data_IF_955497258409
#
_entry.id   IF_955497258409
#
_cell.length_a   1.000
_cell.length_b   1.000
_cell.length_c   1.000
_cell.angle_alpha   90.00
_cell.angle_beta   90.00
_cell.angle_gamma   90.00
#
_symmetry.space_group_name_H-M   'P 1'
#
loop_
_entity.id
_entity.type
_entity.pdbx_description
1 polymer ?
#
# COMPACT_ATOMS: atom_id res chain seq x y z
N UNK A 1 69.01 -16.85 -3.36
CA UNK A 1 68.01 -16.48 -2.26
C UNK A 1 66.57 -15.94 -2.49
N UNK A 2 66.46 -15.29 -3.50
CA UNK A 2 65.84 -14.74 -3.88
C UNK A 2 64.51 -14.55 -4.46
N UNK A 3 64.40 -16.15 -5.06
CA UNK A 3 63.66 -16.29 -6.00
C UNK A 3 62.38 -17.27 -5.28
N UNK A 4 62.68 -17.91 -3.96
CA UNK A 4 61.70 -18.73 -3.00
C UNK A 4 60.43 -17.50 -2.46
N UNK A 5 61.10 -15.97 -2.18
CA UNK A 5 60.74 -14.75 -1.67
C UNK A 5 59.30 -14.10 -2.61
N UNK A 6 59.28 -14.10 -3.36
CA UNK A 6 57.87 -13.99 -4.70
C UNK A 6 57.05 -15.00 -4.79
N UNK A 7 57.18 -16.29 -5.16
CA UNK A 7 56.19 -17.25 -5.18
C UNK A 7 55.03 -18.03 -4.05
N UNK A 8 55.69 -17.31 -3.05
CA UNK A 8 54.97 -17.25 -1.70
C UNK A 8 53.84 -16.07 -1.44
N UNK A 9 54.66 -14.50 -2.13
CA UNK A 9 53.41 -13.83 -1.84
C UNK A 9 52.32 -13.75 -2.72
N UNK A 10 52.83 -14.19 -4.23
CA UNK A 10 51.85 -14.00 -5.76
C UNK A 10 50.44 -15.27 -4.58
N UNK A 11 50.83 -16.81 -4.36
CA UNK A 11 49.93 -17.45 -3.40
C UNK A 11 48.75 -16.63 -2.35
N UNK A 12 49.67 -15.91 -1.16
CA UNK A 12 48.67 -15.06 -0.33
C UNK A 12 47.51 -13.93 -1.25
N UNK A 13 48.14 -13.51 -2.13
CA UNK A 13 47.27 -12.58 -3.13
C UNK A 13 46.15 -13.55 -3.87
N UNK A 14 46.17 -14.29 -3.73
CA UNK A 14 45.39 -15.33 -4.70
C UNK A 14 43.67 -15.83 -3.97
N UNK A 15 44.28 -15.62 -2.78
CA UNK A 15 43.48 -16.17 -1.54
C UNK A 15 42.55 -15.20 -0.98
N UNK A 16 42.34 -13.67 -1.22
CA UNK A 16 41.14 -12.54 -1.46
C UNK A 16 39.72 -13.36 -2.03
N UNK A 17 39.27 -14.13 -1.91
CA UNK A 17 37.72 -14.10 -2.44
C UNK A 17 37.33 -12.73 -2.28
N UNK A 18 36.97 -12.24 -3.30
CA UNK A 18 36.34 -11.19 -4.58
C UNK A 18 35.07 -11.17 -3.48
N UNK A 19 35.30 -10.02 -2.27
CA UNK A 19 34.13 -9.49 -1.86
C UNK A 19 32.91 -9.49 -2.78
N UNK A 20 32.25 -10.35 -3.97
CA UNK A 20 31.15 -10.10 -4.43
C UNK A 20 29.88 -8.98 -3.64
N UNK A 21 29.79 -8.14 -3.80
CA UNK A 21 29.10 -7.38 -3.24
C UNK A 21 27.91 -8.45 -4.06
N UNK A 22 26.85 -8.85 -2.74
CA UNK A 22 25.46 -9.28 -2.84
C UNK A 22 25.13 -8.01 -2.29
N UNK A 23 24.78 -7.45 -3.68
CA UNK A 23 23.88 -5.94 -3.76
C UNK A 23 22.59 -7.20 -3.59
N UNK A 24 21.71 -7.85 -2.63
CA UNK A 24 20.43 -8.05 -2.34
C UNK A 24 20.02 -7.17 -2.96
N UNK A 25 19.87 -7.43 -4.26
CA UNK A 25 18.38 -6.60 -4.52
C UNK A 25 16.75 -7.28 -3.93
N UNK A 26 16.11 -6.18 -2.86
CA UNK A 26 15.39 -6.46 -2.12
C UNK A 26 14.71 -6.36 -2.91
N UNK A 27 14.00 -7.80 -3.10
CA UNK A 27 13.02 -8.08 -4.17
C UNK A 27 11.17 -7.48 -3.06
N UNK A 28 10.66 -6.65 -3.40
CA UNK A 28 9.64 -6.15 -2.85
C UNK A 28 8.61 -6.60 -3.44
N UNK A 29 7.90 -7.23 -2.94
CA UNK A 29 6.62 -7.69 -3.54
C UNK A 29 4.88 -6.69 -3.36
N UNK A 30 5.36 -5.80 -3.51
CA UNK A 30 4.37 -4.46 -3.58
C UNK A 30 3.73 -3.98 -4.85
N UNK A 31 2.55 -4.12 -4.71
CA UNK A 31 1.49 -3.27 -5.43
C UNK A 31 0.83 -1.98 -5.27
N UNK A 32 0.73 -1.66 -6.54
CA UNK A 32 -0.24 -0.51 -6.32
C UNK A 32 -2.27 -0.98 -6.66
N UNK A 33 -2.98 -0.47 -5.41
CA UNK A 33 -4.11 -0.79 -5.45
C UNK A 33 -4.74 0.52 -6.31
N UNK A 34 -5.40 0.09 -7.71
CA UNK A 34 -6.26 1.11 -7.95
C UNK A 34 -7.48 1.51 -7.50
N UNK A 35 -7.52 2.70 -6.79
CA UNK A 35 -8.73 3.32 -6.10
C UNK A 35 -9.21 4.23 -6.71
N UNK A 36 -9.18 4.17 -8.13
CA UNK A 36 -10.04 5.43 -9.10
C UNK A 36 -11.43 4.28 -9.65
N UNK A 37 -11.58 3.04 -9.47
CA UNK A 37 -12.72 2.51 -9.00
C UNK A 37 -13.55 2.76 -8.02
N UNK A 38 -13.03 2.81 -6.72
CA UNK A 38 -14.14 3.20 -5.60
C UNK A 38 -14.29 4.40 -5.59
N UNK A 39 -13.81 5.72 -6.15
CA UNK A 39 -14.33 7.04 -6.26
C UNK A 39 -13.29 7.09 -7.61
N UNK A 40 -14.57 7.69 -7.67
CA UNK A 40 -14.36 8.07 -9.84
C UNK A 40 -14.06 9.36 -10.05
N UNK A 41 -13.70 9.95 -8.98
CA UNK A 41 -13.37 11.63 -9.51
C UNK A 41 -12.54 12.16 -8.25
N UNK A 42 -11.39 11.42 -7.50
CA UNK A 42 -11.12 12.37 -6.38
C UNK A 42 -9.72 13.13 -7.35
N UNK A 43 -9.96 13.99 -7.31
CA UNK A 43 -9.29 15.50 -7.61
C UNK A 43 -8.64 15.75 -6.71
N UNK A 44 -7.52 16.00 -6.66
CA UNK A 44 -6.23 16.18 -5.02
C UNK A 44 -5.53 16.94 -6.15
N UNK A 45 -5.54 18.93 -5.11
CA UNK A 45 -4.53 19.92 -5.65
C UNK A 45 -2.92 19.63 -4.77
N UNK A 46 -3.01 18.70 -4.09
CA UNK A 46 -1.78 18.70 -3.03
C UNK A 46 -0.86 16.98 -3.68
N UNK A 47 0.28 17.25 -3.66
CA UNK A 47 1.39 15.93 -3.93
C UNK A 47 1.27 15.23 -2.22
N UNK A 48 1.05 14.16 -2.09
CA UNK A 48 2.26 13.66 -0.64
C UNK A 48 1.58 12.08 -0.98
N UNK A 49 2.11 11.99 0.99
CA UNK A 49 1.88 10.25 1.10
C UNK A 49 1.50 10.42 2.56
N UNK A 50 1.20 9.14 3.09
CA UNK A 50 1.00 9.28 4.45
C UNK A 50 0.73 7.28 4.79
N UNK A 51 1.55 6.77 5.52
CA UNK A 51 1.52 5.38 6.40
C UNK A 51 0.07 5.44 6.77
N UNK A 52 -0.12 4.28 7.17
CA UNK A 52 -2.03 3.82 8.13
C UNK A 52 -1.68 4.23 9.46
N UNK A 53 -2.39 5.20 9.89
CA UNK A 53 -2.45 5.64 11.23
C UNK A 53 -1.71 4.31 12.09
N UNK A 54 -2.42 3.15 11.68
CA UNK A 54 -2.05 1.71 13.32
C UNK A 54 -0.76 1.27 12.78
N UNK A 55 -0.58 1.79 11.82
CA UNK A 55 0.90 0.74 11.26
C UNK A 55 1.67 1.88 10.47
N UNK A 56 2.62 3.04 11.68
CA UNK A 56 3.25 4.16 11.22
C UNK A 56 4.67 3.36 10.68
N UNK A 57 5.35 2.32 10.65
CA UNK A 57 6.24 1.72 10.58
C UNK A 57 6.57 1.82 9.53
N UNK A 58 5.36 1.37 8.25
CA UNK A 58 5.49 1.54 6.91
C UNK A 58 6.47 2.81 6.57
N UNK A 59 6.01 4.03 6.95
CA UNK A 59 6.20 5.44 6.90
C UNK A 59 7.72 5.48 7.00
N UNK A 60 8.69 4.39 7.63
CA UNK A 60 10.34 4.41 7.73
C UNK A 60 10.44 3.88 6.28
N UNK A 61 9.43 3.09 5.36
CA UNK A 61 10.04 2.52 4.21
C UNK A 61 10.32 3.23 2.37
N UNK A 62 9.83 4.90 2.99
CA UNK A 62 9.34 5.36 2.10
C UNK A 62 10.63 6.16 2.28
N UNK A 63 11.66 6.66 1.22
CA UNK A 63 12.50 7.75 0.54
C UNK A 63 12.62 8.20 -0.38
N UNK A 64 12.85 9.47 -0.05
CA UNK A 64 13.14 10.46 -1.47
C UNK A 64 13.94 10.21 -1.73
N UNK A 65 14.06 10.12 -3.31
CA UNK A 65 15.38 9.50 -3.99
C UNK A 65 16.01 11.15 -4.28
N UNK A 66 17.42 10.54 -4.23
CA UNK A 66 18.39 11.79 -4.18
C UNK A 66 19.08 12.04 -5.54
N UNK A 67 18.47 11.10 -5.81
CA UNK A 67 19.21 11.05 -7.86
C UNK A 67 18.73 10.69 -8.94
N UNK A 68 17.68 11.10 -9.75
CA UNK A 68 16.63 10.91 -10.50
C UNK A 68 17.44 9.28 -11.62
N UNK A 69 18.87 9.49 -11.19
CA UNK A 69 19.53 8.41 -11.98
C UNK A 69 19.58 6.94 -11.33
N UNK A 70 19.02 6.97 -9.83
CA UNK A 70 18.97 5.60 -9.75
C UNK A 70 17.13 4.87 -9.26
N UNK A 71 17.03 5.66 -10.22
CA UNK A 71 15.28 5.31 -10.62
C UNK A 71 15.09 4.09 -11.28
N UNK A 72 16.10 3.16 -12.20
CA UNK A 72 16.11 1.70 -12.75
C UNK A 72 15.36 0.90 -11.92
N UNK A 73 15.18 1.02 -10.42
CA UNK A 73 14.85 0.25 -9.98
C UNK A 73 12.92 0.17 -9.52
N UNK A 74 12.59 1.18 -9.88
CA UNK A 74 11.09 2.03 -9.37
C UNK A 74 10.19 1.72 -10.10
N UNK A 75 10.43 0.98 -11.66
CA UNK A 75 9.78 0.99 -12.49
C UNK A 75 8.39 0.26 -12.31
N UNK A 76 8.33 -0.74 -11.44
CA UNK A 76 6.96 -1.13 -11.30
C UNK A 76 5.93 -0.78 -10.32
N UNK A 77 6.15 0.72 -10.06
CA UNK A 77 5.18 1.33 -9.03
C UNK A 77 4.87 2.81 -9.69
N UNK A 78 5.27 3.27 -10.67
CA UNK A 78 5.08 4.73 -11.46
C UNK A 78 3.77 4.89 -11.27
N UNK A 79 2.74 4.05 -11.16
CA UNK A 79 1.25 4.44 -11.14
C UNK A 79 1.14 4.44 -9.92
N UNK A 80 1.27 4.87 -8.72
CA UNK A 80 0.82 5.09 -7.63
C UNK A 80 2.00 5.75 -6.85
N UNK A 81 3.26 5.50 -7.06
CA UNK A 81 4.77 6.00 -6.33
C UNK A 81 5.22 7.10 -7.47
N UNK A 82 5.11 8.57 -6.61
CA UNK A 82 5.69 9.42 -7.63
C UNK A 82 7.24 9.59 -7.66
N UNK A 83 7.70 10.03 -8.61
CA UNK A 83 8.85 9.88 -8.93
C UNK A 83 10.09 10.03 -7.97
N UNK A 84 9.95 11.01 -6.91
CA UNK A 84 10.57 11.40 -6.11
C UNK A 84 10.88 10.71 -4.85
N UNK A 85 10.20 9.52 -4.73
CA UNK A 85 9.79 8.66 -4.10
C UNK A 85 10.15 7.26 -4.55
N UNK A 86 10.54 6.36 -3.72
CA UNK A 86 11.41 4.85 -3.39
C UNK A 86 10.85 4.19 -2.21
N UNK A 87 10.27 2.67 -1.99
CA UNK A 87 9.99 1.95 -1.19
C UNK A 87 10.94 0.76 -1.25
N UNK A 88 11.71 0.85 -0.11
CA UNK A 88 12.92 0.29 0.03
C UNK A 88 13.29 -1.14 0.86
N UNK A 89 11.84 -1.20 1.52
CA UNK A 89 10.87 -2.81 2.11
C UNK A 89 9.70 -3.43 1.56
N UNK A 90 9.54 -4.82 1.80
CA UNK A 90 7.70 -4.58 1.30
C UNK A 90 6.94 -3.76 2.75
N UNK A 91 5.72 -3.57 2.30
CA UNK A 91 4.81 -2.87 2.89
C UNK A 91 4.08 -3.99 3.74
N UNK A 92 4.05 -3.98 5.25
CA UNK A 92 2.95 -4.72 5.71
C UNK A 92 1.55 -4.22 5.80
N UNK A 93 1.26 -3.19 6.04
CA UNK A 93 -0.06 -2.56 5.99
C UNK A 93 -0.55 -2.09 4.40
N UNK A 94 -0.51 -0.98 4.57
CA UNK A 94 -0.77 0.10 3.28
C UNK A 94 -0.30 1.62 3.31
N UNK A 95 0.69 1.86 2.33
CA UNK A 95 0.52 3.51 1.92
C UNK A 95 -0.39 4.07 1.18
N UNK A 96 -1.09 5.36 1.64
CA UNK A 96 -1.71 6.11 0.76
C UNK A 96 -0.62 7.33 -0.03
N UNK A 97 -0.91 7.15 -1.40
CA UNK A 97 -0.24 8.63 -2.32
C UNK A 97 -0.90 8.86 -2.83
N UNK A 98 -0.68 10.92 -3.48
CA UNK A 98 -2.15 11.34 -3.77
C UNK A 98 -1.03 12.05 -4.85
N UNK A 99 -1.81 12.96 -5.60
CA UNK A 99 -0.91 13.42 -6.60
C UNK A 99 -1.89 14.06 -7.38
N UNK A 100 -1.87 15.06 -8.31
CA UNK A 100 -2.71 15.96 -9.20
C UNK A 100 -3.18 14.70 -10.19
N UNK A 101 -2.24 14.49 -11.02
CA UNK A 101 -1.71 13.80 -12.28
C UNK A 101 -2.69 11.92 -12.26
N UNK A 102 -2.68 11.65 -10.76
CA UNK A 102 -2.83 9.99 -10.68
C UNK A 102 -3.99 9.79 -9.86
N UNK A 103 -4.50 11.05 -9.07
CA UNK A 103 -5.51 10.75 -8.06
C UNK A 103 -4.84 10.82 -6.76
N UNK A 104 -5.39 9.63 -6.03
CA UNK A 104 -5.44 9.03 -5.16
C UNK A 104 -5.60 7.78 -4.96
N UNK A 105 -4.03 6.70 -4.87
CA UNK A 105 -3.97 5.18 -4.56
C UNK A 105 -3.61 5.12 -3.23
N UNK A 106 -3.53 3.90 -3.42
CA UNK A 106 -2.42 2.87 -2.09
C UNK A 106 -1.40 1.92 -3.13
N UNK A 107 -0.34 1.96 -1.82
CA UNK A 107 0.62 0.83 -2.49
C UNK A 107 0.56 -0.21 -0.75
N UNK A 108 0.71 -1.43 -1.45
CA UNK A 108 0.84 -2.89 -0.34
C UNK A 108 1.37 -3.80 -0.56
N UNK A 109 1.42 -4.95 -0.20
CA UNK A 109 2.13 -6.21 -0.23
C UNK A 109 0.93 -6.47 -0.70
N UNK A 110 1.61 -7.25 -1.93
CA UNK A 110 0.31 -8.30 -2.80
C UNK A 110 -0.16 -9.16 -1.90
N UNK A 111 0.57 -9.78 -1.52
CA UNK A 111 0.05 -10.65 0.16
C UNK A 111 -0.89 -10.29 1.08
N UNK A 112 -0.77 -8.71 1.63
CA UNK A 112 -1.79 -8.18 2.25
C UNK A 112 -3.39 -8.11 1.59
N UNK A 113 -3.31 -7.84 0.35
CA UNK A 113 -4.74 -7.41 -0.70
C UNK A 113 -5.34 -8.64 -1.30
N UNK A 114 -4.80 -9.85 -1.45
CA UNK A 114 -5.01 -10.98 -1.55
C UNK A 114 -5.71 -11.67 -0.52
N UNK A 115 -5.11 -11.98 0.14
CA UNK A 115 -5.29 -12.40 1.84
C UNK A 115 -6.66 -12.02 2.48
N UNK A 116 -7.00 -10.60 2.18
CA UNK A 116 -8.07 -9.79 2.79
C UNK A 116 -9.05 -9.43 2.40
N UNK A 117 -8.94 -9.28 0.35
CA UNK A 117 -9.81 -8.49 -0.54
C UNK A 117 -9.94 -7.00 0.28
N UNK A 118 -9.35 -6.56 0.78
CA UNK A 118 -9.35 -5.30 1.38
C UNK A 118 -8.74 -4.18 0.57
N UNK A 119 -8.87 -4.49 -0.74
CA UNK A 119 -9.20 -3.31 -1.91
C UNK A 119 -10.04 -2.12 -1.44
N UNK A 120 -11.41 -2.24 -0.96
CA UNK A 120 -12.56 -1.24 -1.02
C UNK A 120 -12.36 -0.47 0.26
N UNK A 121 -11.42 -1.47 1.50
CA UNK A 121 -11.39 -0.90 2.94
C UNK A 121 -10.37 0.16 2.59
N UNK A 122 -9.12 0.06 2.22
CA UNK A 122 -7.94 0.59 2.15
C UNK A 122 -8.13 1.74 1.09
N UNK A 123 -8.79 1.94 -0.36
CA UNK A 123 -9.48 2.87 -0.95
C UNK A 123 -10.20 4.20 0.05
N UNK A 124 -11.09 3.22 0.69
CA UNK A 124 -11.93 4.48 1.70
C UNK A 124 -11.03 4.97 2.43
N UNK A 125 -10.02 4.47 3.25
CA UNK A 125 -9.21 5.03 4.21
C UNK A 125 -8.20 6.06 3.63
N UNK A 126 -7.67 5.72 2.31
CA UNK A 126 -7.15 6.54 1.55
C UNK A 126 -7.40 7.74 1.15
N UNK A 127 -8.30 7.44 0.41
CA UNK A 127 -9.33 8.97 0.30
C UNK A 127 -9.93 9.77 1.39
N UNK A 128 -10.09 9.83 2.66
CA UNK A 128 -9.85 10.04 3.43
C UNK A 128 -8.36 10.84 3.94
N UNK A 129 -7.74 10.36 3.71
CA UNK A 129 -6.04 10.99 4.27
C UNK A 129 -6.30 12.21 2.47
N UNK A 130 -6.01 11.79 1.31
CA UNK A 130 -6.37 12.88 0.07
C UNK A 130 -7.30 13.67 0.19
N UNK A 131 -8.06 13.69 1.07
CA UNK A 131 -9.21 15.14 1.18
C UNK A 131 -10.46 14.68 0.19
N UNK A 132 -10.27 13.61 -0.40
CA UNK A 132 -11.08 13.23 -1.84
C UNK A 132 -12.73 14.20 -1.38
N UNK A 133 -13.41 14.69 -2.50
CA UNK A 133 -14.57 15.09 -2.27
C UNK A 133 -15.26 13.94 -2.92
N UNK A 134 -16.26 12.73 -2.51
CA UNK A 134 -16.95 11.96 -2.72
C UNK A 134 -18.00 12.80 -4.31
N UNK A 135 -17.89 12.21 -5.38
CA UNK A 135 -18.58 12.53 -6.24
C UNK A 135 -20.61 12.06 -5.72
N UNK A 136 -21.22 12.89 -5.87
CA UNK A 136 -22.25 12.23 -5.57
C UNK A 136 -23.40 11.16 -5.48
N UNK A 137 -22.47 10.31 -6.96
CA UNK A 137 -22.81 9.42 -7.04
C UNK A 137 -22.16 7.80 -6.64
N UNK A 138 -21.30 7.83 -5.43
CA UNK A 138 -20.79 7.32 -4.56
C UNK A 138 -21.13 6.97 -3.52
N UNK A 139 -21.65 8.41 -2.71
CA UNK A 139 -22.01 8.60 -1.52
C UNK A 139 -24.02 8.03 -1.69
N UNK A 140 -24.23 7.97 -2.88
CA UNK A 140 -25.71 7.70 -3.16
C UNK A 140 -25.51 5.99 -3.19
N UNK A 141 -24.55 5.46 -3.08
CA UNK A 141 -24.42 3.85 -3.50
C UNK A 141 -24.38 3.37 -1.71
N UNK A 142 -23.25 3.99 -0.77
CA UNK A 142 -22.91 3.84 0.33
C UNK A 142 -24.13 4.40 1.32
N UNK A 143 -25.03 5.24 0.77
CA UNK A 143 -26.17 5.48 1.83
C UNK A 143 -27.56 4.68 1.58
N UNK A 144 -27.20 3.78 -0.29
CA UNK A 144 -28.09 2.78 -0.16
C UNK A 144 -27.64 1.37 0.75
N UNK A 145 -26.11 1.03 0.54
CA UNK A 145 -25.94 0.01 1.58
C UNK A 145 -26.63 -0.18 3.10
N UNK A 146 -26.11 1.13 3.76
CA UNK A 146 -26.53 1.51 5.00
C UNK A 146 -28.12 1.48 5.32
N UNK A 147 -28.92 1.61 4.17
CA UNK A 147 -30.62 1.79 4.78
C UNK A 147 -31.31 0.26 4.34
N UNK A 148 -30.56 -0.93 3.51
CA UNK A 148 -30.65 -1.74 3.43
C UNK A 148 -30.68 -2.47 4.75
N UNK A 149 -29.29 -2.48 5.44
CA UNK A 149 -28.98 -3.09 6.76
C UNK A 149 -29.95 -2.66 8.25
N UNK A 150 -30.93 -0.97 7.86
CA UNK A 150 -31.41 -0.28 9.02
C UNK A 150 -32.91 -0.82 8.43
N UNK A 151 -32.93 -1.47 7.05
CA UNK A 151 -34.50 -1.76 6.80
C UNK A 151 -34.57 -3.15 7.37
N UNK A 152 -33.44 -4.00 6.81
CA UNK A 152 -33.53 -5.59 7.52
C UNK A 152 -33.49 -5.83 9.28
N UNK A 153 -32.91 -4.89 9.85
CA UNK A 153 -33.15 -4.83 11.22
C UNK A 153 -34.33 -4.24 11.88
N UNK A 154 -35.14 -3.26 10.93
CA UNK A 154 -36.50 -2.91 11.49
C UNK A 154 -36.92 -4.74 11.30
N UNK A 155 -37.65 -4.66 10.29
CA UNK A 155 -38.52 -6.15 9.80
C UNK A 155 -37.99 -6.65 10.49
N UNK A 156 -36.91 -7.42 11.08
CA UNK A 156 -36.51 -8.32 11.94
C UNK A 156 -37.26 -7.92 13.37
N UNK A 157 -37.00 -6.84 13.98
CA UNK A 157 -37.45 -6.74 15.75
C UNK A 157 -38.87 -6.52 15.19
N UNK A 158 -39.47 -5.95 14.12
CA UNK A 158 -41.21 -5.74 14.16
C UNK A 158 -41.72 -7.53 13.87
N UNK A 159 -41.22 -8.24 13.04
CA UNK A 159 -41.16 -9.97 12.91
C UNK A 159 -41.34 -10.86 14.35
N UNK A 160 -40.53 -10.36 15.08
CA UNK A 160 -40.07 -10.78 16.83
C UNK A 160 -40.73 -10.48 17.83
N UNK A 161 -41.53 -8.57 17.33
CA UNK A 161 -42.84 -7.76 18.61
C UNK A 161 -43.81 -8.76 18.10
N UNK A 162 -44.32 -8.75 16.59
CA UNK A 162 -45.91 -9.64 16.42
C UNK A 162 -45.78 -11.12 16.16
N UNK A 163 -45.10 -11.75 15.92
CA UNK A 163 -44.57 -13.10 16.32
C UNK A 163 -43.85 -13.57 17.58
N UNK A 164 -43.04 -12.71 18.24
CA UNK A 164 -43.00 -13.54 19.54
C UNK A 164 -43.95 -14.25 20.35
N UNK A 165 -43.37 -15.25 21.15
CA UNK A 165 -44.26 -16.20 21.62
C UNK A 165 -44.86 -15.68 23.02
N UNK A 166 -46.22 -15.23 22.87
CA UNK A 166 -46.82 -15.28 23.99
C UNK A 166 -46.81 -16.08 25.42
N UNK A 167 -45.27 -15.70 26.08
CA UNK A 167 -44.93 -16.18 27.30
C UNK A 167 -46.02 -15.52 28.59
N UNK A 168 -47.28 -16.37 28.74
CA UNK A 168 -47.98 -16.35 29.81
C UNK A 168 -47.57 -16.98 30.56
N UNK A 169 -47.03 -16.37 31.58
CA UNK A 169 -46.33 -16.43 32.99
C UNK A 169 -47.04 -16.37 34.16
#
# INVERSE_FOLDING_TARGET
MTQTLTLTLILLLASIPSLTHCVKIIVTDNECVNCSRYRASCEVNTTGWTAFKMHMSDANLVRRLVNVYDSETSNNMANCVFDEYTLIAEIETFLCFWAPYFGCQAVTSKNYVNKHHFHRVVCHICAKYCKCRMSTKSAAYIARESSIYFCQIICFVFYYLINGPLVVK
#
